data_IF_118226363823
#
_entry.id   IF_118226363823
#
_cell.length_a   1.000
_cell.length_b   1.000
_cell.length_c   1.000
_cell.angle_alpha   90.00
_cell.angle_beta   90.00
_cell.angle_gamma   90.00
#
_symmetry.space_group_name_H-M   'P 1'
#
loop_
_entity.id
_entity.type
_entity.pdbx_description
1 polymer ?
#
# COMPACT_ATOMS: atom_id res chain seq x y z
N UNK A 1 -84.97 20.43 -43.93
CA UNK A 1 -84.31 19.84 -42.40
C UNK A 1 -83.86 18.80 -42.90
N UNK A 2 -82.62 18.56 -42.04
CA UNK A 2 -81.78 16.98 -41.48
C UNK A 2 -81.11 16.35 -43.00
N UNK A 3 -80.09 16.10 -42.77
CA UNK A 3 -78.83 15.44 -42.93
C UNK A 3 -79.37 14.40 -44.18
N UNK A 4 -78.11 14.28 -44.68
CA UNK A 4 -77.24 12.82 -44.43
C UNK A 4 -76.19 12.96 -45.67
N UNK A 5 -74.45 12.84 -44.95
CA UNK A 5 -73.76 11.53 -45.53
C UNK A 5 -73.47 11.80 -47.21
N UNK A 6 -72.30 11.83 -47.67
CA UNK A 6 -71.69 10.81 -48.16
C UNK A 6 -69.86 11.12 -48.79
N UNK A 7 -68.76 10.80 -48.11
CA UNK A 7 -68.24 10.84 -49.42
C UNK A 7 -66.61 10.66 -49.28
N UNK A 8 -65.45 10.18 -48.97
CA UNK A 8 -64.05 10.19 -48.68
C UNK A 8 -63.60 9.06 -47.92
N UNK A 9 -63.02 8.05 -48.29
CA UNK A 9 -62.21 7.34 -47.87
C UNK A 9 -60.69 7.27 -48.92
N UNK A 10 -59.76 7.36 -47.35
CA UNK A 10 -58.35 7.22 -48.44
C UNK A 10 -57.46 6.94 -46.77
N UNK A 11 -57.11 5.64 -46.58
CA UNK A 11 -55.84 4.91 -46.83
C UNK A 11 -54.83 5.51 -45.79
N UNK A 12 -54.42 4.55 -44.58
CA UNK A 12 -53.21 4.26 -44.31
C UNK A 12 -51.98 4.97 -44.06
N UNK A 13 -51.36 5.25 -42.93
CA UNK A 13 -50.18 5.62 -42.63
C UNK A 13 -50.07 5.19 -41.31
N UNK A 14 -48.86 4.31 -40.96
CA UNK A 14 -48.40 3.66 -39.42
C UNK A 14 -47.82 5.11 -38.84
N UNK A 15 -48.76 5.40 -37.82
CA UNK A 15 -47.15 6.12 -37.12
C UNK A 15 -46.21 5.33 -36.15
N UNK A 16 -45.04 5.38 -37.21
CA UNK A 16 -43.97 5.04 -36.36
C UNK A 16 -43.24 6.22 -35.52
N UNK A 17 -43.24 5.63 -34.52
CA UNK A 17 -42.74 6.35 -32.96
C UNK A 17 -41.32 6.17 -33.16
N UNK A 18 -40.12 6.97 -33.85
CA UNK A 18 -39.08 6.80 -32.96
C UNK A 18 -38.30 7.29 -32.23
N UNK A 19 -38.48 6.26 -31.33
CA UNK A 19 -38.02 6.45 -29.98
C UNK A 19 -36.05 6.29 -30.20
N UNK A 20 -35.71 7.62 -30.08
CA UNK A 20 -34.69 8.03 -30.60
C UNK A 20 -33.70 7.69 -29.26
N UNK A 21 -33.33 6.15 -28.90
CA UNK A 21 -32.81 5.68 -27.51
C UNK A 21 -31.46 6.91 -27.58
N UNK A 22 -30.77 7.03 -26.95
CA UNK A 22 -29.80 7.99 -26.82
C UNK A 22 -28.85 6.99 -25.43
N UNK A 23 -27.80 6.18 -26.55
CA UNK A 23 -27.21 4.99 -25.47
C UNK A 23 -25.89 6.04 -25.01
N UNK A 24 -26.22 6.26 -23.83
CA UNK A 24 -24.82 6.87 -23.28
C UNK A 24 -23.29 6.27 -22.69
N UNK A 25 -22.54 5.51 -24.05
CA UNK A 25 -21.75 4.71 -23.62
C UNK A 25 -20.58 5.70 -22.52
N UNK A 26 -21.32 4.83 -20.92
CA UNK A 26 -20.36 5.36 -20.19
C UNK A 26 -19.24 4.76 -20.28
N UNK A 27 -17.82 5.71 -21.05
CA UNK A 27 -16.36 4.98 -20.84
C UNK A 27 -16.18 4.21 -19.37
N UNK A 28 -16.53 2.92 -18.52
CA UNK A 28 -15.52 3.07 -17.57
C UNK A 28 -14.56 2.82 -17.85
N UNK A 29 -13.43 3.56 -17.30
CA UNK A 29 -11.46 3.43 -17.42
C UNK A 29 -11.30 1.71 -17.56
N UNK A 30 -11.08 2.23 -18.08
CA UNK A 30 -10.42 0.44 -18.56
C UNK A 30 -9.65 -0.30 -17.21
N UNK A 31 -10.06 -1.07 -16.74
CA UNK A 31 -9.54 -1.80 -14.97
C UNK A 31 -8.10 -1.92 -15.66
N UNK A 32 -7.09 -1.27 -15.16
CA UNK A 32 -5.69 -1.37 -15.03
C UNK A 32 -5.72 -3.06 -15.45
N UNK A 33 -4.68 -3.43 -15.90
CA UNK A 33 -4.43 -4.55 -16.62
C UNK A 33 -4.04 -5.87 -15.55
N UNK A 34 -4.80 -6.61 -15.01
CA UNK A 34 -4.48 -7.48 -13.67
C UNK A 34 -2.67 -7.46 -13.73
N UNK A 35 -2.02 -6.96 -13.04
CA UNK A 35 -0.61 -7.66 -12.68
C UNK A 35 -0.28 -8.90 -13.39
N UNK A 36 0.77 -8.99 -14.32
CA UNK A 36 1.18 -9.86 -15.28
C UNK A 36 1.40 -11.68 -14.12
N UNK A 37 0.41 -12.08 -14.01
CA UNK A 37 0.95 -13.98 -13.49
C UNK A 37 1.36 -14.54 -13.50
N UNK A 38 1.91 -14.75 -15.39
CA UNK A 38 2.71 -14.96 -15.53
C UNK A 38 4.05 -15.60 -14.99
N UNK A 39 4.60 -14.65 -14.31
CA UNK A 39 5.98 -15.13 -13.53
C UNK A 39 5.73 -14.90 -11.73
N UNK A 40 4.70 -15.01 -11.34
CA UNK A 40 4.67 -15.28 -9.88
C UNK A 40 4.85 -16.50 -9.06
N UNK A 41 6.46 -16.05 -8.24
CA UNK A 41 7.22 -17.26 -7.94
C UNK A 41 6.31 -18.11 -6.35
N UNK A 42 5.72 -19.35 -6.62
CA UNK A 42 5.59 -20.10 -5.51
C UNK A 42 5.87 -20.16 -4.18
N UNK A 43 5.55 -19.79 -2.68
CA UNK A 43 6.09 -20.27 -1.33
C UNK A 43 6.51 -21.19 -2.02
N UNK A 44 8.17 -21.65 -1.85
CA UNK A 44 8.66 -22.95 -1.21
C UNK A 44 9.18 -23.40 0.26
N UNK A 45 8.97 -23.77 0.84
CA UNK A 45 9.53 -23.86 2.16
C UNK A 45 10.81 -24.83 1.99
N UNK A 46 11.21 -25.33 1.00
CA UNK A 46 12.37 -25.68 0.96
C UNK A 46 14.04 -24.63 0.64
N UNK A 47 13.41 -23.75 -0.02
CA UNK A 47 14.15 -22.56 0.01
C UNK A 47 14.96 -21.51 1.48
N UNK A 48 16.26 -21.53 1.65
CA UNK A 48 17.01 -21.17 2.18
C UNK A 48 16.07 -19.40 2.47
N UNK A 49 16.21 -19.08 3.91
CA UNK A 49 15.74 -18.25 4.41
C UNK A 49 16.03 -16.75 3.63
N UNK A 50 15.40 -15.68 3.44
CA UNK A 50 16.03 -14.17 2.89
C UNK A 50 16.34 -13.50 4.38
N UNK A 51 17.73 -13.26 4.87
CA UNK A 51 17.92 -12.75 5.98
C UNK A 51 18.45 -11.32 6.12
N UNK A 52 18.38 -10.26 6.84
CA UNK A 52 18.56 -9.19 6.75
C UNK A 52 19.63 -8.70 7.98
N UNK A 53 20.84 -8.75 7.95
CA UNK A 53 21.46 -8.91 9.40
C UNK A 53 21.96 -7.28 9.63
N UNK A 54 22.06 -6.84 8.42
CA UNK A 54 22.53 -5.24 8.62
C UNK A 54 21.35 -4.38 9.17
N UNK A 55 20.18 -4.26 8.97
CA UNK A 55 19.03 -3.52 9.35
C UNK A 55 18.86 -4.00 10.85
N UNK A 56 19.38 -3.02 11.99
CA UNK A 56 18.70 -2.89 13.51
C UNK A 56 17.54 -2.35 14.23
N UNK A 57 17.21 -3.21 15.12
CA UNK A 57 15.98 -2.73 15.95
C UNK A 57 15.86 -1.34 16.38
N UNK A 58 17.31 -0.95 16.70
CA UNK A 58 17.71 0.60 17.16
C UNK A 58 17.36 1.59 16.07
N UNK A 59 16.72 2.41 16.38
CA UNK A 59 16.51 3.79 15.34
C UNK A 59 17.73 4.91 15.83
N UNK A 60 18.83 5.07 14.86
CA UNK A 60 19.65 5.57 14.92
C UNK A 60 19.81 7.61 15.22
N UNK A 61 20.56 7.96 16.21
CA UNK A 61 20.02 9.37 16.80
C UNK A 61 21.18 9.64 15.54
N UNK A 62 20.75 11.15 15.02
CA UNK A 62 21.59 11.72 14.13
C UNK A 62 22.14 12.86 14.43
N UNK A 63 23.22 13.04 14.65
CA UNK A 63 23.50 14.19 15.37
C UNK A 63 23.88 15.52 14.75
N UNK A 64 24.67 15.34 13.19
CA UNK A 64 25.04 16.00 12.53
C UNK A 64 23.84 16.17 11.07
N UNK A 65 23.46 17.53 10.66
CA UNK A 65 22.54 17.38 9.38
C UNK A 65 23.79 18.13 8.26
N UNK A 66 23.22 17.41 6.83
CA UNK A 66 23.90 18.55 5.99
C UNK A 66 22.91 18.53 5.13
N UNK A 67 23.32 19.07 3.94
CA UNK A 67 22.22 20.21 2.98
C UNK A 67 20.92 19.08 2.23
N UNK A 68 21.35 17.97 2.13
CA UNK A 68 20.28 17.23 1.63
C UNK A 68 19.07 16.41 2.62
N UNK A 69 19.27 16.54 3.61
CA UNK A 69 19.13 16.27 5.15
C UNK A 69 17.62 17.24 5.73
N UNK A 70 16.28 16.78 5.64
CA UNK A 70 15.71 17.28 6.73
C UNK A 70 14.76 17.42 7.73
N UNK A 71 14.17 17.94 8.51
CA UNK A 71 13.67 17.66 9.37
C UNK A 71 12.35 17.36 9.50
N UNK A 72 11.84 16.19 9.82
CA UNK A 72 10.37 15.76 9.37
C UNK A 72 9.65 15.29 10.78
N UNK A 73 8.23 16.20 11.12
CA UNK A 73 7.66 15.74 12.62
C UNK A 73 6.64 14.50 12.01
N UNK A 74 6.29 13.15 12.58
CA UNK A 74 5.67 12.34 11.68
C UNK A 74 4.29 12.21 12.11
N UNK A 75 4.67 11.94 13.83
CA UNK A 75 3.70 11.88 15.53
C UNK A 75 2.77 10.86 14.56
N UNK A 76 2.82 9.84 14.29
CA UNK A 76 2.09 8.67 13.85
C UNK A 76 2.44 7.16 14.53
N UNK A 77 2.07 6.51 15.10
CA UNK A 77 2.63 5.16 15.62
C UNK A 77 2.27 4.02 14.70
N UNK A 78 3.04 4.57 13.05
CA UNK A 78 2.75 3.25 12.62
C UNK A 78 3.82 2.53 12.65
N UNK A 79 5.05 3.24 12.82
CA UNK A 79 6.64 2.74 12.93
C UNK A 79 7.06 2.28 14.27
N UNK A 80 5.67 2.45 15.15
CA UNK A 80 6.04 1.72 17.00
C UNK A 80 6.07 1.04 17.10
N UNK A 81 7.69 0.48 17.27
CA UNK A 81 8.27 -0.81 18.22
C UNK A 81 8.24 -0.76 19.41
N UNK A 82 7.35 -0.22 20.32
CA UNK A 82 7.36 0.16 21.63
C UNK A 82 8.31 0.95 22.36
N UNK A 83 8.89 1.53 22.18
CA UNK A 83 9.61 2.59 21.97
C UNK A 83 9.85 4.11 21.37
N UNK A 84 8.50 4.57 20.63
CA UNK A 84 7.87 5.80 20.18
C UNK A 84 9.36 6.57 19.41
N UNK A 85 10.24 6.07 18.94
CA UNK A 85 11.08 6.85 18.36
C UNK A 85 10.80 7.70 17.21
N UNK A 86 10.00 6.87 16.83
CA UNK A 86 9.46 7.57 15.39
C UNK A 86 8.68 8.90 15.77
N UNK A 87 7.50 8.39 17.00
CA UNK A 87 6.94 9.22 17.31
C UNK A 87 6.98 10.55 17.60
N UNK A 88 7.94 10.66 18.68
CA UNK A 88 8.40 11.52 19.59
C UNK A 88 9.33 12.23 18.96
N UNK A 89 9.90 12.33 18.13
CA UNK A 89 11.22 13.16 17.76
C UNK A 89 11.33 13.59 16.53
N UNK A 90 11.57 14.75 16.29
CA UNK A 90 11.49 15.00 14.30
C UNK A 90 12.62 14.01 13.96
N UNK A 91 12.15 13.38 12.83
CA UNK A 91 13.04 12.71 11.78
C UNK A 91 13.64 13.02 10.87
N UNK A 92 14.94 12.40 11.03
CA UNK A 92 16.19 12.67 9.65
C UNK A 92 15.52 12.16 8.49
N UNK A 93 14.99 12.87 7.54
CA UNK A 93 14.77 12.01 6.18
C UNK A 93 15.88 12.65 5.23
N UNK A 94 17.28 11.93 4.54
CA UNK A 94 18.21 12.48 3.45
C UNK A 94 16.81 12.46 2.19
N UNK A 95 16.87 13.61 1.57
CA UNK A 95 16.49 13.36 -0.12
C UNK A 95 17.12 13.44 -1.30
N UNK A 96 18.25 13.12 -0.86
CA UNK A 96 19.18 12.78 -2.07
C UNK A 96 19.23 11.85 -2.68
N UNK A 97 18.17 10.51 -2.18
CA UNK A 97 17.80 9.62 -2.96
C UNK A 97 16.63 9.35 -3.17
N UNK A 98 15.68 8.82 -4.36
CA UNK A 98 14.29 9.25 -4.70
C UNK A 98 14.28 7.66 -5.72
N UNK A 99 15.62 6.79 -6.10
CA UNK A 99 15.09 5.86 -6.94
C UNK A 99 15.11 4.77 -6.38
N UNK A 100 14.29 4.13 -6.65
CA UNK A 100 13.79 2.76 -5.76
C UNK A 100 14.91 1.49 -6.09
N UNK A 101 16.36 2.03 -6.67
CA UNK A 101 17.23 0.89 -7.00
C UNK A 101 18.92 1.32 -5.78
N UNK A 102 18.28 2.21 -5.34
CA UNK A 102 19.15 2.75 -4.30
C UNK A 102 19.32 2.00 -2.82
N UNK A 103 17.57 2.19 -2.94
CA UNK A 103 17.29 1.46 -1.32
C UNK A 103 17.88 -0.18 -1.32
N UNK A 104 18.09 -0.35 0.28
CA UNK A 104 18.31 -1.47 1.11
C UNK A 104 17.03 -1.91 1.27
N UNK A 105 16.77 -3.34 1.33
CA UNK A 105 15.79 -3.75 2.61
C UNK A 105 16.24 -3.56 3.47
N UNK A 106 14.80 -3.94 4.58
CA UNK A 106 15.02 -3.00 5.74
C UNK A 106 15.29 -0.96 5.87
N UNK A 107 15.36 -0.52 4.62
CA UNK A 107 15.71 1.17 5.13
C UNK A 107 13.92 1.59 5.50
N UNK A 108 14.25 2.33 5.98
CA UNK A 108 12.79 3.18 6.04
C UNK A 108 12.57 4.61 5.23
N UNK A 109 11.13 4.58 4.56
CA UNK A 109 11.02 5.68 3.63
C UNK A 109 9.91 6.91 3.88
N UNK A 110 10.41 7.75 3.74
CA UNK A 110 8.74 8.58 4.01
C UNK A 110 7.96 8.57 2.20
N UNK A 111 6.88 8.66 2.27
CA UNK A 111 6.65 8.58 1.16
C UNK A 111 5.25 9.18 0.79
N UNK A 112 4.64 9.78 -0.56
CA UNK A 112 3.19 10.26 -0.76
C UNK A 112 2.06 8.88 -0.63
N UNK A 113 1.54 8.91 0.39
CA UNK A 113 0.40 7.77 0.02
C UNK A 113 -0.14 7.81 -1.40
N UNK A 114 -0.07 6.50 -1.68
CA UNK A 114 -0.59 6.53 -2.95
C UNK A 114 -2.57 6.57 -2.93
N UNK A 115 -3.11 7.16 -4.44
CA UNK A 115 -4.49 7.59 -4.31
C UNK A 115 -5.65 6.31 -3.73
N UNK A 116 -4.70 4.64 -4.18
CA UNK A 116 -5.55 3.58 -3.80
C UNK A 116 -5.86 3.56 -2.16
N UNK A 117 -4.81 3.77 -1.01
CA UNK A 117 -4.59 4.23 0.03
C UNK A 117 -5.24 5.29 0.83
N UNK A 118 -5.23 6.81 0.09
CA UNK A 118 -6.01 7.18 0.81
C UNK A 118 -7.70 6.89 1.02
N UNK A 119 -8.06 6.08 -0.53
CA UNK A 119 -9.48 5.84 -0.73
C UNK A 119 -9.97 4.66 0.57
N UNK A 120 -8.81 3.84 0.85
CA UNK A 120 -9.12 2.95 2.48
C UNK A 120 -8.91 3.70 3.95
N UNK A 121 -8.07 4.42 4.14
CA UNK A 121 -8.34 5.64 5.32
C UNK A 121 -8.43 6.82 4.76
N UNK A 122 -9.66 7.59 4.59
CA UNK A 122 -10.11 8.88 4.51
C UNK A 122 -9.63 9.91 5.95
N UNK A 123 -9.31 9.59 6.67
CA UNK A 123 -8.50 10.13 7.65
C UNK A 123 -7.02 10.37 7.50
N UNK A 124 -6.32 10.21 6.49
CA UNK A 124 -5.07 9.87 5.97
C UNK A 124 -4.63 11.65 5.33
N UNK A 125 -4.19 12.37 5.80
CA UNK A 125 -4.20 14.01 4.99
C UNK A 125 -3.91 13.87 3.58
N UNK A 126 -4.57 14.30 2.67
CA UNK A 126 -4.05 14.77 1.07
C UNK A 126 -3.42 16.12 1.11
N UNK A 127 -2.80 16.67 2.06
CA UNK A 127 -2.05 17.70 1.56
C UNK A 127 -0.87 16.86 1.25
N UNK A 128 -0.38 17.58 0.34
CA UNK A 128 1.38 16.61 0.17
C UNK A 128 2.21 17.35 0.85
N UNK A 129 2.29 17.69 1.79
CA UNK A 129 3.05 18.45 2.81
C UNK A 129 3.20 17.16 3.84
N UNK A 130 2.20 16.16 3.85
CA UNK A 130 2.49 15.41 4.75
C UNK A 130 2.92 13.87 3.93
N UNK A 131 3.63 13.43 4.96
CA UNK A 131 4.10 12.23 4.43
C UNK A 131 4.33 10.63 5.41
N UNK A 132 3.53 9.56 4.85
CA UNK A 132 3.52 8.40 5.87
C UNK A 132 4.89 7.74 5.72
N UNK A 133 5.06 6.77 6.19
CA UNK A 133 6.92 5.89 6.98
C UNK A 133 6.28 4.34 6.79
N UNK A 134 6.90 3.59 5.84
CA UNK A 134 6.82 2.43 6.36
C UNK A 134 8.55 2.01 5.75
N UNK A 135 8.86 0.55 5.85
CA UNK A 135 9.66 -0.04 6.09
C UNK A 135 9.90 -0.44 4.74
N UNK A 136 11.18 -0.60 3.81
CA UNK A 136 11.24 -1.52 2.48
C UNK A 136 11.46 -2.93 2.57
N UNK A 137 10.29 -3.81 2.07
CA UNK A 137 10.44 -5.03 2.93
C UNK A 137 10.56 -6.30 1.42
N UNK A 138 10.39 -5.41 0.80
CA UNK A 138 11.08 -6.36 -1.43
C UNK A 138 11.28 -4.85 -2.34
N UNK A 139 12.50 -5.16 -2.95
CA UNK A 139 13.02 -4.74 -3.57
C UNK A 139 12.58 -4.40 -5.40
N UNK A 140 13.52 -3.80 -6.28
CA UNK A 140 12.65 -4.07 -7.55
C UNK A 140 12.90 -5.27 -8.40
N UNK A 141 12.36 -6.27 -9.23
CA UNK A 141 12.26 -6.93 -9.16
C UNK A 141 12.37 -8.12 -8.84
N UNK A 142 12.03 -8.50 -7.85
CA UNK A 142 11.54 -8.93 -6.62
C UNK A 142 9.82 -9.36 -6.48
N UNK A 143 9.44 -10.73 -6.48
CA UNK A 143 8.53 -10.99 -6.32
C UNK A 143 8.04 -11.21 -4.60
N UNK A 144 6.90 -10.64 -3.97
CA UNK A 144 6.60 -10.29 -2.78
C UNK A 144 5.03 -11.25 -2.61
N UNK A 145 5.06 -11.87 -1.57
CA UNK A 145 3.73 -12.91 -1.31
C UNK A 145 3.97 -12.03 0.50
N UNK A 146 2.29 -12.17 0.93
CA UNK A 146 2.01 -12.07 2.46
C UNK A 146 1.13 -12.92 2.99
N UNK A 147 1.71 -14.00 3.50
CA UNK A 147 0.44 -15.21 3.84
C UNK A 147 0.63 -15.51 4.73
N UNK A 148 -0.79 -15.89 5.79
CA UNK A 148 -0.57 -16.14 7.31
C UNK A 148 0.14 -15.13 7.79
N UNK A 149 0.25 -14.17 7.61
CA UNK A 149 1.20 -12.91 8.76
C UNK A 149 2.78 -12.93 8.47
N UNK A 150 2.86 -13.64 7.27
CA UNK A 150 4.34 -14.05 6.90
C UNK A 150 4.98 -13.18 5.62
N UNK A 151 5.82 -12.36 5.48
CA UNK A 151 6.02 -11.78 4.54
C UNK A 151 7.15 -13.21 3.54
N UNK A 152 7.29 -13.28 2.26
CA UNK A 152 7.66 -14.14 1.33
C UNK A 152 8.47 -13.63 0.26
N UNK A 153 9.58 -13.55 0.02
CA UNK A 153 10.42 -12.87 -1.03
C UNK A 153 10.97 -13.81 -2.17
N UNK A 154 10.60 -13.77 -3.10
CA UNK A 154 11.15 -14.92 -4.24
C UNK A 154 10.64 -16.34 -3.90
N UNK A 155 9.25 -16.67 -3.01
CA UNK A 155 8.83 -17.95 -2.34
C UNK A 155 9.58 -18.23 -1.08
N UNK A 156 10.59 -17.54 -1.15
CA UNK A 156 11.60 -17.81 0.68
C UNK A 156 10.67 -16.61 1.78
N UNK A 157 11.07 -17.69 3.10
CA UNK A 157 10.46 -16.83 3.84
C UNK A 157 11.57 -15.79 4.26
N UNK A 158 10.65 -14.11 4.47
CA UNK A 158 11.50 -13.59 5.27
C UNK A 158 12.02 -13.37 6.76
N UNK A 159 12.87 -13.84 7.30
CA UNK A 159 13.85 -14.04 8.48
C UNK A 159 13.99 -12.61 9.17
N UNK A 160 13.15 -12.16 9.32
CA UNK A 160 14.01 -10.59 9.74
C UNK A 160 12.70 -10.39 10.88
N UNK A 161 13.32 -9.17 11.95
CA UNK A 161 12.39 -8.72 12.79
C UNK A 161 10.83 -7.75 12.19
N UNK A 162 11.86 -7.19 11.14
CA UNK A 162 10.16 -6.79 10.26
C UNK A 162 9.41 -7.91 8.95
N UNK A 163 10.08 -8.89 8.96
CA UNK A 163 9.18 -10.11 7.95
C UNK A 163 8.06 -10.66 8.28
N UNK A 164 7.54 -10.54 9.53
CA UNK A 164 6.06 -11.03 9.72
C UNK A 164 5.21 -9.99 10.47
N UNK A 165 4.09 -9.97 10.90
CA UNK A 165 3.14 -9.14 11.49
C UNK A 165 4.06 -8.51 12.80
N UNK A 166 3.54 -7.44 13.28
CA UNK A 166 4.60 -7.17 14.36
C UNK A 166 3.34 -6.23 14.89
N UNK A 167 2.82 -5.51 15.92
CA UNK A 167 2.52 -4.68 16.50
C UNK A 167 3.02 -3.97 17.77
N UNK A 168 3.39 -2.66 18.00
CA UNK A 168 4.55 -2.62 18.60
C UNK A 168 5.39 -3.34 19.50
N UNK A 169 5.79 -3.64 18.45
CA UNK A 169 7.39 -5.07 18.26
C UNK A 169 6.63 -5.69 18.95
N UNK A 170 5.67 -6.59 19.62
CA UNK A 170 5.50 -7.42 19.51
C UNK A 170 5.07 -8.90 18.53
N UNK A 171 5.33 -9.70 18.30
CA UNK A 171 4.94 -10.70 17.04
C UNK A 171 3.27 -11.10 17.64
N UNK A 172 2.75 -11.36 16.41
CA UNK A 172 1.61 -11.99 16.61
C UNK A 172 0.88 -12.86 17.48
N UNK A 173 1.75 -13.47 17.79
CA UNK A 173 0.98 -14.74 19.00
C UNK A 173 1.42 -13.83 20.21
N UNK A 174 2.06 -13.34 20.52
CA UNK A 174 2.71 -12.63 21.46
C UNK A 174 1.28 -11.35 21.79
N UNK A 175 1.21 -10.49 20.71
CA UNK A 175 -0.11 -9.97 20.83
C UNK A 175 -1.12 -10.48 20.59
N UNK A 176 -1.46 -11.73 20.04
CA UNK A 176 -2.80 -12.23 20.47
C UNK A 176 -3.45 -12.75 21.76
N UNK A 177 -2.04 -12.93 22.32
CA UNK A 177 -2.50 -13.62 23.84
C UNK A 177 -2.87 -12.56 24.66
N UNK A 178 -2.52 -11.09 24.29
CA UNK A 178 -3.50 -9.79 25.15
C UNK A 178 -4.51 -9.80 25.65
N UNK A 179 -5.31 -10.89 24.56
CA UNK A 179 -6.83 -10.96 25.08
C UNK A 179 -7.91 -9.47 24.86
N UNK A 180 -7.13 -8.38 24.93
CA UNK A 180 -8.52 -7.18 24.85
C UNK A 180 -8.67 -6.66 23.47
N UNK A 181 -9.35 -7.94 22.68
CA UNK A 181 -9.72 -7.25 21.11
C UNK A 181 -11.04 -7.44 20.98
N UNK A 182 -11.89 -6.38 20.73
CA UNK A 182 -13.57 -6.23 20.44
C UNK A 182 -13.11 -6.57 18.75
N UNK A 183 -13.89 -7.10 17.83
CA UNK A 183 -14.62 -8.61 18.21
C UNK A 183 -14.05 -9.65 18.25
N UNK A 184 -12.63 -9.63 18.32
CA UNK A 184 -11.65 -10.94 18.50
C UNK A 184 -10.25 -10.69 18.74
N UNK A 185 -9.31 -11.66 18.40
CA UNK A 185 -7.49 -11.23 18.23
C UNK A 185 -8.12 -11.47 16.46
N UNK A 186 -7.02 -10.49 15.79
CA UNK A 186 -6.56 -10.74 14.80
C UNK A 186 -6.17 -12.15 14.28
N UNK A 187 -6.76 -12.57 12.86
CA UNK A 187 -6.31 -13.70 12.72
C UNK A 187 -5.20 -13.56 11.57
N UNK A 188 -4.48 -14.37 11.87
CA UNK A 188 -2.89 -14.86 10.76
C UNK A 188 -3.83 -15.24 8.73
N UNK A 189 -4.63 -15.71 8.87
CA UNK A 189 -5.24 -15.53 7.57
C UNK A 189 -5.80 -14.29 7.13
N UNK A 190 -6.27 -13.64 7.81
CA UNK A 190 -6.46 -12.11 7.31
C UNK A 190 -5.35 -11.43 7.35
N UNK A 191 -4.61 -11.58 7.55
CA UNK A 191 -2.87 -10.62 6.92
C UNK A 191 -2.40 -11.35 6.05
N UNK A 192 -2.88 -10.80 4.61
CA UNK A 192 -2.40 -11.98 3.46
C UNK A 192 -2.38 -10.42 2.37
N UNK A 193 -1.78 -10.69 1.57
CA UNK A 193 -1.76 -9.85 0.29
C UNK A 193 -0.85 -11.05 -0.52
N UNK A 194 -1.30 -11.23 -2.16
CA UNK A 194 -1.31 -12.32 -3.38
C UNK A 194 -0.01 -12.03 -3.67
N UNK A 195 0.41 -12.69 -3.98
CA UNK A 195 1.81 -12.59 -4.45
C UNK A 195 2.30 -11.74 -5.89
N UNK A 196 2.81 -10.49 -6.09
CA UNK A 196 3.09 -9.76 -6.73
C UNK A 196 4.98 -9.69 -7.38
N UNK A 197 4.88 -9.34 -8.62
CA UNK A 197 6.20 -9.19 -9.28
C UNK A 197 6.53 -7.93 -9.16
N UNK A 198 7.59 -6.85 -8.45
CA UNK A 198 7.58 -6.18 -8.61
C UNK A 198 8.38 -5.16 -9.44
N UNK A 199 7.73 -3.75 -10.18
CA UNK A 199 8.60 -3.45 -11.22
C UNK A 199 10.20 -2.75 -11.16
N UNK A 200 10.69 -2.18 -12.15
CA UNK A 200 11.99 -1.48 -11.60
C UNK A 200 12.17 -0.38 -10.92
N UNK A 201 10.79 0.21 -10.90
CA UNK A 201 10.27 1.41 -9.84
C UNK A 201 9.84 1.51 -9.33
N UNK A 202 10.00 -0.23 -8.32
CA UNK A 202 8.65 -0.08 -7.13
C UNK A 202 9.62 -0.67 -6.31
N UNK A 203 9.02 -0.85 -5.28
CA UNK A 203 9.37 -1.20 -4.04
C UNK A 203 8.29 -1.62 -2.99
N UNK A 204 8.36 -2.47 -1.94
CA UNK A 204 6.76 -3.11 -1.47
C UNK A 204 7.30 -2.52 -0.11
N UNK A 205 6.50 -1.45 0.46
CA UNK A 205 7.21 -0.91 1.63
C UNK A 205 5.95 -1.96 2.75
N UNK A 206 6.34 -2.26 4.08
CA UNK A 206 5.46 -2.56 5.47
C UNK A 206 5.84 -1.78 6.19
N UNK A 207 4.69 -0.92 7.39
CA UNK A 207 4.69 -0.57 8.65
C UNK A 207 5.01 -1.04 9.34
N UNK A 208 5.68 -0.88 10.17
CA UNK A 208 6.90 -1.62 11.60
C UNK A 208 5.21 -1.98 13.24
N UNK A 209 4.21 -1.24 12.60
CA UNK A 209 3.19 -1.33 13.27
C UNK A 209 1.78 -1.59 12.22
N UNK A 210 1.59 -3.48 12.07
CA UNK A 210 0.81 -3.49 10.78
C UNK A 210 -0.74 -3.30 10.99
N UNK A 211 -1.18 -2.77 12.11
CA UNK A 211 -2.65 -2.55 12.59
C UNK A 211 -2.28 -0.93 12.52
N UNK A 212 -1.60 -0.36 12.26
CA UNK A 212 -1.86 1.13 12.49
C UNK A 212 -0.96 1.91 10.77
N UNK A 213 -0.44 1.20 10.34
CA UNK A 213 0.15 1.68 8.86
C UNK A 213 -1.03 1.48 8.07
N UNK A 214 -0.88 1.97 6.87
CA UNK A 214 -1.44 1.94 5.39
C UNK A 214 0.05 2.10 4.41
N UNK A 215 0.24 1.02 4.49
CA UNK A 215 1.37 0.33 3.03
C UNK A 215 1.07 -0.57 2.25
N UNK A 216 1.69 -1.33 1.58
CA UNK A 216 1.70 -1.62 0.44
C UNK A 216 0.73 -3.07 0.36
N UNK A 217 0.59 -3.13 1.50
CA UNK A 217 -0.74 -4.30 1.52
C UNK A 217 -1.67 -4.12 1.34
N UNK A 218 -2.11 -2.73 1.47
CA UNK A 218 -2.89 -1.70 1.42
C UNK A 218 -3.42 -1.18 -0.30
N UNK A 219 -2.17 -0.69 -0.61
CA UNK A 219 -2.48 0.24 -1.84
C UNK A 219 -1.61 -0.68 -2.90
N UNK A 220 -1.08 -1.73 -2.62
CA UNK A 220 0.29 -2.26 -3.67
C UNK A 220 1.67 -1.68 -3.65
N UNK A 221 2.42 -2.24 -4.49
CA UNK A 221 3.65 -1.75 -4.68
C UNK A 221 3.86 -0.05 -4.81
N UNK A 222 4.46 0.39 -3.80
CA UNK A 222 4.87 1.76 -3.82
C UNK A 222 6.02 2.46 -5.48
N UNK A 223 5.54 3.22 -5.57
CA UNK A 223 6.35 3.45 -6.96
C UNK A 223 7.41 4.80 -6.51
N UNK A 224 8.55 4.49 -7.13
CA UNK A 224 9.54 5.45 -6.70
C UNK A 224 9.00 7.08 -7.28
N UNK A 225 8.28 7.43 -7.56
CA UNK A 225 7.41 8.89 -7.73
C UNK A 225 6.94 9.09 -6.69
N UNK A 226 6.40 8.27 -5.45
CA UNK A 226 5.75 8.87 -4.41
C UNK A 226 6.61 8.68 -3.24
N UNK A 227 7.93 7.97 -3.38
CA UNK A 227 8.92 8.38 -2.77
C UNK A 227 9.86 10.00 -2.84
N UNK A 228 9.63 10.33 -0.94
CA UNK A 228 10.17 11.40 -0.18
C UNK A 228 11.43 11.75 0.06
N UNK A 229 11.79 10.49 0.86
CA UNK A 229 13.43 10.22 1.54
C UNK A 229 13.27 9.65 2.38
N UNK A 230 14.51 8.96 2.71
CA UNK A 230 15.07 7.70 3.85
C UNK A 230 15.05 8.58 4.87
N UNK A 231 14.56 7.63 6.19
CA UNK A 231 14.87 8.05 7.17
C UNK A 231 16.00 7.59 7.77
N UNK A 232 16.88 8.45 7.98
CA UNK A 232 18.52 7.80 8.35
C UNK A 232 18.23 7.43 9.73
N UNK A 233 17.34 8.17 10.99
CA UNK A 233 16.94 8.30 12.27
C UNK A 233 16.07 9.57 12.84
N UNK A 234 16.12 9.59 14.19
CA UNK A 234 15.54 11.16 14.42
C UNK A 234 17.26 12.00 15.58
N UNK A 235 16.64 13.00 15.35
CA UNK A 235 16.89 14.23 16.06
C UNK A 235 16.51 14.42 17.41
N UNK A 236 17.57 14.19 18.65
CA UNK A 236 17.87 14.83 19.79
C UNK A 236 17.83 15.97 20.18
#
# INVERSE_FOLDING_TARGET
>A
MINMKKGGMWLGGGLLLLAAAALLIVFLPERAPAPDQASVIAIDPSKPPVTDPDTKTAVPVVKELDDSMVLYEYGHDAMDRGDYEYMQHPLVVDQDFTTAKTLTRGDVVAFTTPEEGLKLNPYLSRDPRYKDLARVVALPGETVEVKDAQIYINGAKLDTFYGAYHRRGADFDTYAAQGNFSPGPPKKSDQKYPAVRLASHQVFVVADDWFRGIDSTAFGPLDEKDLYGKVLGYKN
#
